data_IF_641369841693
#
_entry.id   IF_641369841693
#
_cell.length_a   1.000
_cell.length_b   1.000
_cell.length_c   1.000
_cell.angle_alpha   90.00
_cell.angle_beta   90.00
_cell.angle_gamma   90.00
#
_symmetry.space_group_name_H-M   'P 1'
#
loop_
_entity.id
_entity.type
_entity.pdbx_description
1 polymer ?
#
# COMPACT_ATOMS: atom_id res chain seq x y z
N UNK A 1 11.34 -60.98 -1.87
CA UNK A 1 10.45 -60.16 -0.82
C UNK A 1 10.81 -58.47 -1.46
N UNK A 2 10.76 -57.67 -1.98
CA UNK A 2 11.00 -56.69 -2.17
C UNK A 2 9.85 -55.42 -2.41
N UNK A 3 9.78 -54.82 -1.26
CA UNK A 3 8.70 -53.54 -0.99
C UNK A 3 9.11 -52.66 -1.61
N UNK A 4 8.61 -52.57 -3.35
CA UNK A 4 8.86 -51.07 -3.89
C UNK A 4 7.58 -50.36 -3.26
N UNK A 5 7.80 -49.41 -2.39
CA UNK A 5 7.16 -48.45 -2.02
C UNK A 5 6.82 -46.78 -3.09
N UNK A 6 6.19 -47.25 -3.68
CA UNK A 6 5.23 -46.10 -3.89
C UNK A 6 6.20 -44.80 -4.19
N UNK A 7 6.87 -44.14 -4.66
CA UNK A 7 7.70 -43.00 -5.18
C UNK A 7 6.74 -42.09 -5.66
N UNK A 8 5.40 -42.28 -6.38
CA UNK A 8 4.50 -41.75 -7.07
C UNK A 8 3.90 -41.11 -6.22
N UNK A 9 3.25 -41.66 -4.94
CA UNK A 9 2.25 -41.12 -3.52
C UNK A 9 3.50 -40.13 -3.15
N UNK A 10 4.71 -39.80 -2.47
CA UNK A 10 5.54 -38.58 -2.00
C UNK A 10 5.60 -37.75 -2.78
N UNK A 11 5.70 -37.50 -3.86
CA UNK A 11 5.70 -36.40 -4.50
C UNK A 11 4.17 -35.99 -4.84
N UNK A 12 2.93 -36.21 -4.30
CA UNK A 12 1.84 -35.77 -4.76
C UNK A 12 1.58 -34.82 -3.44
N UNK A 13 2.11 -35.32 -2.42
CA UNK A 13 1.85 -35.08 -1.20
C UNK A 13 2.98 -33.56 -1.06
N UNK A 14 4.35 -33.47 -1.61
CA UNK A 14 5.25 -32.84 -1.38
C UNK A 14 4.60 -31.66 -2.65
N UNK A 15 4.02 -31.76 -3.46
CA UNK A 15 3.03 -30.68 -4.10
C UNK A 15 1.84 -30.05 -3.87
N UNK A 16 1.27 -30.55 -3.02
CA UNK A 16 -0.21 -30.03 -2.38
C UNK A 16 0.68 -29.15 -1.37
N UNK A 17 1.45 -30.15 -0.67
CA UNK A 17 2.03 -28.82 0.56
C UNK A 17 2.67 -27.56 0.02
N UNK A 18 3.37 -27.46 -1.05
CA UNK A 18 3.45 -26.34 -1.50
C UNK A 18 2.69 -25.52 -2.02
N UNK A 19 1.63 -25.74 -2.94
CA UNK A 19 0.07 -25.24 -3.52
C UNK A 19 -0.59 -24.56 -2.16
N UNK A 20 -0.47 -25.39 -1.08
CA UNK A 20 -1.20 -24.86 0.55
C UNK A 20 -0.29 -23.61 0.89
N UNK A 21 0.85 -23.83 0.88
CA UNK A 21 1.44 -22.90 1.44
C UNK A 21 1.33 -21.62 0.77
N UNK A 22 1.40 -21.76 -0.21
CA UNK A 22 1.22 -20.52 -1.41
C UNK A 22 -0.08 -19.77 -1.67
N UNK A 23 -0.73 -20.57 -1.07
CA UNK A 23 -2.10 -20.03 -1.51
C UNK A 23 -2.30 -19.24 0.76
N UNK A 24 -1.84 -19.53 1.70
CA UNK A 24 -1.49 -19.02 2.73
C UNK A 24 -0.99 -17.84 2.87
N UNK A 25 0.11 -17.71 1.91
CA UNK A 25 0.53 -16.36 1.93
C UNK A 25 0.10 -15.15 0.79
N UNK A 26 -0.56 -16.01 0.20
CA UNK A 26 -1.36 -14.84 -1.03
C UNK A 26 -2.32 -14.11 0.02
N UNK A 27 -3.48 -14.78 0.95
CA UNK A 27 -4.33 -14.32 2.01
C UNK A 27 -3.89 -13.18 2.39
N UNK A 28 -2.30 -13.69 3.22
CA UNK A 28 -2.21 -12.65 4.33
C UNK A 28 -1.34 -11.20 3.98
N UNK A 29 -1.64 -10.71 2.16
CA UNK A 29 -0.70 -9.76 1.61
C UNK A 29 -2.38 -8.92 1.56
N UNK A 30 -3.79 -9.86 1.16
CA UNK A 30 -4.85 -8.69 0.34
C UNK A 30 -5.88 -8.29 1.58
N UNK A 31 -5.51 -8.05 2.48
CA UNK A 31 -6.42 -7.21 3.44
C UNK A 31 -5.75 -6.84 4.79
N UNK A 32 -4.76 -6.21 4.33
CA UNK A 32 -4.77 -4.73 5.52
C UNK A 32 -5.77 -3.58 5.31
N UNK A 33 -6.81 -3.47 6.31
CA UNK A 33 -7.97 -2.58 5.95
C UNK A 33 -7.56 -1.06 6.13
N UNK A 34 -7.90 -0.67 5.06
CA UNK A 34 -7.28 0.82 4.89
C UNK A 34 -8.02 1.83 5.50
N UNK A 35 -7.35 1.89 6.85
CA UNK A 35 -7.97 3.28 7.32
C UNK A 35 -8.37 4.43 6.92
N UNK A 36 -9.45 4.84 6.18
CA UNK A 36 -10.09 5.94 5.81
C UNK A 36 -9.95 6.99 6.66
N UNK A 37 -8.63 7.63 7.16
CA UNK A 37 -8.55 9.31 7.51
C UNK A 37 -9.61 10.24 7.18
N UNK A 38 -10.26 10.91 7.73
CA UNK A 38 -10.78 11.99 7.21
C UNK A 38 -9.29 13.15 7.60
N UNK A 39 -8.81 13.82 6.48
CA UNK A 39 -8.08 14.85 6.45
C UNK A 39 -8.71 15.92 5.80
N UNK A 40 -8.67 17.69 6.95
CA UNK A 40 -9.08 18.46 6.66
C UNK A 40 -8.07 19.15 5.66
N UNK A 41 -8.30 20.17 4.80
CA UNK A 41 -6.83 21.33 4.18
C UNK A 41 -6.20 21.44 4.81
N UNK A 42 -6.45 21.91 6.36
CA UNK A 42 -5.54 22.81 7.39
C UNK A 42 -4.85 21.21 7.51
N UNK A 43 -4.94 19.97 7.77
CA UNK A 43 -3.93 19.03 8.14
C UNK A 43 -3.25 18.73 7.21
N UNK A 44 -3.68 18.59 5.72
CA UNK A 44 -2.84 19.32 4.34
C UNK A 44 -1.96 19.87 4.69
N UNK A 45 -2.03 20.90 4.66
CA UNK A 45 -1.46 22.26 4.69
C UNK A 45 -0.40 21.77 5.72
N UNK A 46 -0.99 22.16 6.70
CA UNK A 46 0.45 21.53 8.02
C UNK A 46 1.47 20.61 7.73
N UNK A 47 0.80 19.36 6.98
CA UNK A 47 1.97 18.62 6.44
C UNK A 47 2.94 18.76 5.51
N UNK A 48 2.27 19.33 4.80
CA UNK A 48 3.47 20.16 3.30
C UNK A 48 3.91 21.00 4.14
N UNK A 49 4.09 22.00 5.15
CA UNK A 49 4.79 22.50 5.78
C UNK A 49 5.89 21.59 6.51
N UNK A 50 5.33 20.58 7.45
CA UNK A 50 6.24 19.94 7.94
C UNK A 50 7.41 18.89 7.47
N UNK A 51 6.64 18.54 5.95
CA UNK A 51 7.64 17.73 4.96
C UNK A 51 8.82 18.59 4.54
N UNK A 52 8.31 20.11 4.02
CA UNK A 52 9.24 20.76 2.81
C UNK A 52 9.98 21.85 4.03
N UNK A 53 9.83 22.23 5.15
CA UNK A 53 10.85 22.81 6.18
C UNK A 53 10.98 24.11 5.24
N UNK A 54 10.35 24.53 4.93
CA UNK A 54 10.34 26.14 3.65
C UNK A 54 9.23 26.30 2.93
N UNK A 55 8.80 27.85 3.66
CA UNK A 55 7.38 28.30 3.20
C UNK A 55 7.41 28.02 1.01
N UNK A 56 8.30 28.21 0.58
CA UNK A 56 8.38 28.14 -1.03
C UNK A 56 7.57 26.90 -1.61
N UNK A 57 8.59 25.89 -0.70
CA UNK A 57 8.92 24.80 -0.97
C UNK A 57 6.74 24.09 -0.80
N UNK A 58 6.54 24.36 0.26
CA UNK A 58 5.20 24.08 0.95
C UNK A 58 4.13 25.07 0.27
N UNK A 59 4.26 25.73 -0.31
CA UNK A 59 3.40 26.49 -1.10
C UNK A 59 3.51 25.66 -2.24
N UNK A 60 4.76 25.18 -3.03
CA UNK A 60 4.65 24.30 -4.48
C UNK A 60 4.19 23.55 -4.14
N UNK A 61 3.69 22.45 -2.99
CA UNK A 61 3.36 21.32 -2.66
C UNK A 61 1.56 21.91 -2.64
N UNK A 62 1.68 22.50 -1.84
CA UNK A 62 0.08 22.71 -1.73
C UNK A 62 -0.74 23.50 -2.71
N UNK A 63 -0.43 23.96 -4.16
CA UNK A 63 -0.30 24.76 -5.38
C UNK A 63 -0.54 23.65 -6.36
N UNK A 64 -0.19 22.70 -6.18
CA UNK A 64 0.23 21.31 -7.11
C UNK A 64 -1.00 21.28 -8.18
N UNK A 65 -1.05 20.55 -9.09
CA UNK A 65 -2.06 19.94 -9.81
C UNK A 65 -2.42 18.60 -9.01
N UNK A 66 -1.47 17.70 -8.38
CA UNK A 66 -2.16 17.14 -7.48
C UNK A 66 -3.20 17.17 -6.68
N UNK A 67 -2.70 18.21 -5.86
CA UNK A 67 -3.64 18.55 -4.62
C UNK A 67 -5.02 19.34 -5.18
N UNK A 68 -5.01 20.18 -6.29
CA UNK A 68 -6.27 20.27 -6.88
C UNK A 68 -6.97 19.14 -7.34
N UNK A 69 -6.25 17.83 -8.26
CA UNK A 69 -7.24 17.08 -8.27
C UNK A 69 -7.84 16.06 -7.00
N UNK A 70 -6.88 16.19 -5.52
CA UNK A 70 -7.68 15.61 -5.03
C UNK A 70 -8.47 16.25 -3.93
N UNK A 71 -8.72 17.68 -3.98
CA UNK A 71 -9.33 18.54 -3.36
C UNK A 71 -10.57 19.33 -4.13
N UNK A 72 -10.27 19.24 -5.66
CA UNK A 72 -11.61 19.73 -6.54
C UNK A 72 -11.42 21.26 -7.00
N UNK A 73 -10.42 22.03 -5.99
CA UNK A 73 -9.78 23.41 -5.78
C UNK A 73 -8.47 23.48 -6.19
N UNK A 74 -7.98 24.82 -6.89
CA UNK A 74 -6.65 25.62 -6.93
C UNK A 74 -6.55 26.13 -6.15
N UNK A 75 -5.42 25.77 -5.10
CA UNK A 75 -4.99 26.79 -4.26
C UNK A 75 -3.84 27.22 -4.45
N UNK A 76 -3.89 28.89 -4.45
CA UNK A 76 -3.20 29.62 -4.76
C UNK A 76 -2.96 30.57 -3.08
N UNK A 77 -1.56 31.05 -3.10
CA UNK A 77 -0.74 31.35 -1.78
C UNK A 77 -0.82 32.92 -2.25
N UNK A 78 -1.39 33.98 -1.86
CA UNK A 78 -1.43 35.01 -1.88
C UNK A 78 -0.68 35.91 -1.07
N UNK A 79 0.67 36.46 -1.45
CA UNK A 79 1.36 37.20 -0.16
C UNK A 79 2.92 38.00 -0.86
#
# INVERSE_FOLDING_TARGET
MAKTQRRGQVMQVARQVKKSAGRAVSKAKASQPVRKVQVTLGDLIAAAFDVAGETKAAAKLVSSRSMEQITGRHIVFVG
#
